data_IF_599656719201
#
_entry.id   IF_599656719201
#
_cell.length_a   1.000
_cell.length_b   1.000
_cell.length_c   1.000
_cell.angle_alpha   90.00
_cell.angle_beta   90.00
_cell.angle_gamma   90.00
#
_symmetry.space_group_name_H-M   'P 1'
#
loop_
_entity.id
_entity.type
_entity.pdbx_description
1 polymer ?
#
# COMPACT_ATOMS: atom_id res chain seq x y z
N UNK A 1 -4.83 -17.44 16.18
CA UNK A 1 -4.77 -16.59 16.32
C UNK A 1 -3.58 -15.73 16.14
N UNK A 2 -3.09 -15.18 14.72
CA UNK A 2 -1.72 -14.84 14.11
C UNK A 2 -1.97 -13.54 15.49
N UNK A 3 -1.01 -13.18 16.32
CA UNK A 3 -0.83 -11.85 16.77
C UNK A 3 -0.64 -10.65 16.35
N UNK A 4 -2.22 -10.00 15.62
CA UNK A 4 -1.98 -8.53 15.08
C UNK A 4 -0.67 -7.85 14.94
N UNK A 5 -0.51 -8.11 16.09
CA UNK A 5 1.09 -7.06 16.68
C UNK A 5 2.06 -7.59 15.73
N UNK A 6 2.05 -9.77 15.97
CA UNK A 6 3.47 -9.69 15.31
C UNK A 6 3.34 -9.32 13.94
N UNK A 7 2.53 -9.56 12.92
CA UNK A 7 2.00 -9.69 11.42
C UNK A 7 2.37 -8.18 11.23
N UNK A 8 2.03 -7.24 11.86
CA UNK A 8 2.16 -5.59 11.59
C UNK A 8 3.85 -5.38 12.10
N UNK A 9 4.17 -5.98 12.87
CA UNK A 9 5.77 -5.96 12.96
C UNK A 9 6.75 -6.47 11.93
N UNK A 10 6.28 -7.86 11.37
CA UNK A 10 6.76 -8.28 10.23
C UNK A 10 6.54 -7.42 9.04
N UNK A 11 5.49 -6.44 8.90
CA UNK A 11 4.95 -5.75 7.81
C UNK A 11 5.53 -4.45 8.18
N UNK A 12 6.15 -3.91 8.68
CA UNK A 12 6.85 -3.34 9.22
C UNK A 12 8.63 -2.90 8.98
N UNK A 13 9.09 -4.66 9.12
CA UNK A 13 10.48 -4.90 9.21
C UNK A 13 10.63 -5.17 7.87
N UNK A 14 9.88 -5.91 7.16
CA UNK A 14 9.97 -5.58 5.58
C UNK A 14 9.61 -4.62 4.91
N UNK A 15 9.24 -3.68 5.33
CA UNK A 15 9.04 -2.31 4.64
C UNK A 15 9.98 -1.33 4.78
N UNK A 16 10.85 -1.82 5.82
CA UNK A 16 12.35 -1.05 6.36
C UNK A 16 13.56 -1.50 5.29
N UNK A 17 13.36 -2.80 5.34
CA UNK A 17 14.54 -3.41 4.72
C UNK A 17 14.14 -2.81 2.88
N UNK A 18 12.58 -2.71 2.34
CA UNK A 18 12.81 -2.24 1.02
C UNK A 18 12.87 -0.78 0.71
N UNK A 19 12.47 0.28 1.97
CA UNK A 19 12.63 1.44 2.03
C UNK A 19 14.50 1.54 2.31
N UNK A 20 14.96 0.94 3.08
CA UNK A 20 16.61 1.15 2.83
C UNK A 20 17.33 1.05 1.79
N UNK A 21 16.65 -0.61 0.83
CA UNK A 21 16.99 -0.74 -0.39
C UNK A 21 16.99 0.20 -1.70
N UNK A 22 15.31 1.08 -1.54
CA UNK A 22 14.90 2.21 -2.33
C UNK A 22 15.79 3.23 -2.27
N UNK A 23 15.66 3.62 -0.94
CA UNK A 23 16.32 4.93 -0.74
C UNK A 23 18.02 5.19 -0.71
N UNK A 24 18.87 4.47 -1.04
CA UNK A 24 19.86 3.91 -2.03
C UNK A 24 20.43 4.22 -3.02
N UNK A 25 18.93 4.17 -4.03
CA UNK A 25 18.70 3.90 -5.77
C UNK A 25 19.45 5.74 -5.80
N UNK A 26 20.50 5.71 -6.54
CA UNK A 26 20.20 7.04 -7.71
C UNK A 26 18.95 7.06 -8.56
N UNK A 27 18.72 8.72 -8.94
CA UNK A 27 17.46 9.01 -9.07
C UNK A 27 17.45 7.94 -10.32
N UNK A 28 18.38 7.91 -11.40
CA UNK A 28 17.84 6.96 -12.44
C UNK A 28 17.48 5.71 -12.21
N UNK A 29 17.99 5.16 -11.33
CA UNK A 29 17.46 3.43 -11.25
C UNK A 29 15.97 2.99 -10.50
N UNK A 30 15.10 4.21 -10.31
CA UNK A 30 13.81 4.52 -10.56
C UNK A 30 13.19 4.29 -11.22
N UNK A 31 13.54 4.31 -12.78
CA UNK A 31 12.69 4.12 -14.32
C UNK A 31 13.85 2.82 -13.69
N UNK A 32 14.12 1.76 -13.78
CA UNK A 32 14.56 0.65 -14.03
C UNK A 32 13.37 -0.37 -13.66
N UNK A 33 13.10 -1.01 -15.33
CA UNK A 33 11.68 -2.38 -15.13
C UNK A 33 11.91 -3.44 -13.85
N UNK A 34 10.53 -3.22 -13.46
CA UNK A 34 10.65 -5.04 -12.97
C UNK A 34 9.97 -5.81 -13.28
N UNK A 35 10.17 -7.42 -12.77
CA UNK A 35 9.09 -8.14 -13.37
C UNK A 35 7.26 -8.00 -14.19
N UNK A 36 6.74 -6.76 -13.28
CA UNK A 36 5.53 -6.80 -13.50
C UNK A 36 5.86 -5.51 -15.47
N UNK A 37 5.48 -6.24 -16.57
CA UNK A 37 5.18 -5.51 -16.95
C UNK A 37 4.74 -4.07 -17.91
N UNK A 38 5.65 -3.31 -17.96
CA UNK A 38 5.74 -1.90 -18.24
C UNK A 38 5.74 -1.12 -16.46
N UNK A 39 5.79 -1.18 -15.72
CA UNK A 39 6.26 -0.70 -14.17
C UNK A 39 7.48 -0.63 -13.80
N UNK A 40 8.00 0.55 -13.59
CA UNK A 40 9.21 0.25 -13.04
C UNK A 40 9.41 0.40 -11.51
N UNK A 41 10.63 0.66 -10.67
CA UNK A 41 10.38 0.94 -9.73
C UNK A 41 9.59 1.77 -8.78
N UNK A 42 9.57 3.22 -9.22
CA UNK A 42 8.53 4.11 -9.10
C UNK A 42 7.14 3.79 -8.98
N UNK A 43 7.16 2.60 -10.28
CA UNK A 43 5.43 2.05 -10.51
C UNK A 43 5.10 1.32 -8.92
N UNK A 44 6.46 0.74 -8.45
CA UNK A 44 5.94 -0.08 -7.37
C UNK A 44 6.11 0.41 -5.73
N UNK A 45 6.89 1.56 -5.97
CA UNK A 45 6.84 2.52 -4.53
C UNK A 45 5.77 3.15 -4.68
N UNK A 46 5.10 3.60 -5.69
CA UNK A 46 3.73 4.20 -6.32
C UNK A 46 2.21 3.42 -6.02
N UNK A 47 2.31 2.21 -6.09
CA UNK A 47 1.41 1.19 -6.49
C UNK A 47 1.30 1.20 -4.54
N UNK A 48 2.17 0.80 -3.50
CA UNK A 48 2.60 0.56 -2.38
C UNK A 48 1.44 1.80 -1.63
N UNK A 49 2.21 2.98 -1.83
CA UNK A 49 1.92 3.90 -1.34
C UNK A 49 0.10 4.81 -1.74
N UNK A 50 -0.37 4.29 -2.98
CA UNK A 50 -1.46 4.09 -2.84
C UNK A 50 -2.55 3.13 -2.21
N UNK A 51 -1.76 2.14 -2.29
CA UNK A 51 -2.68 1.03 -1.54
C UNK A 51 -2.87 0.65 -0.17
N UNK A 52 -1.61 1.61 0.87
CA UNK A 52 -1.53 1.92 1.96
C UNK A 52 -2.79 2.69 2.30
N UNK A 53 -3.04 3.93 1.34
CA UNK A 53 -3.79 5.18 1.54
C UNK A 53 -5.26 4.58 1.19
N UNK A 54 -5.22 3.40 0.48
CA UNK A 54 -6.91 2.72 -0.19
C UNK A 54 -7.27 1.73 1.39
N UNK A 55 -6.08 1.57 2.21
CA UNK A 55 -6.74 0.71 3.39
C UNK A 55 -6.73 1.17 4.53
N UNK A 56 -5.88 2.91 4.43
CA UNK A 56 -6.20 3.59 5.58
C UNK A 56 -7.60 4.36 5.42
N UNK A 57 -7.79 4.47 4.06
CA UNK A 57 -9.25 5.27 4.20
C UNK A 57 -10.51 4.02 4.60
N UNK A 58 -10.44 2.80 3.96
CA UNK A 58 -11.37 1.42 4.07
C UNK A 58 -10.89 1.63 5.99
N UNK A 59 -9.76 1.37 6.64
CA UNK A 59 -9.93 1.52 8.04
C UNK A 59 -10.52 2.57 8.77
N UNK A 60 -10.48 3.52 7.86
CA UNK A 60 -10.96 5.21 8.92
C UNK A 60 -12.04 5.70 8.71
N UNK A 61 -12.48 5.85 7.34
CA UNK A 61 -13.26 6.54 6.20
C UNK A 61 -14.61 5.16 5.72
N UNK A 62 -14.63 4.11 6.06
CA UNK A 62 -15.24 3.33 5.61
C UNK A 62 -16.41 3.63 4.28
N UNK A 63 -17.31 4.62 4.87
CA UNK A 63 -18.31 5.30 3.76
C UNK A 63 -17.97 5.89 2.49
N UNK A 64 -16.82 6.41 2.90
CA UNK A 64 -15.65 6.82 1.96
C UNK A 64 -15.14 6.05 1.14
N UNK A 65 -14.76 4.38 1.38
CA UNK A 65 -14.03 3.83 0.62
C UNK A 65 -15.02 3.20 -0.76
N UNK A 66 -16.70 3.70 -0.62
CA UNK A 66 -17.26 3.12 -1.47
C UNK A 66 -16.79 3.86 -2.61
N UNK A 67 -16.66 4.88 -2.52
CA UNK A 67 -16.08 5.56 -3.63
C UNK A 67 -14.71 4.86 -4.45
N UNK A 68 -13.85 4.16 -3.89
CA UNK A 68 -12.71 3.60 -4.21
C UNK A 68 -13.02 2.24 -4.87
N UNK A 69 -14.36 1.09 -4.45
CA UNK A 69 -15.25 0.37 -4.56
C UNK A 69 -15.58 0.43 -6.53
N UNK A 70 -16.62 1.90 -6.75
CA UNK A 70 -16.35 2.48 -7.66
C UNK A 70 -15.68 2.71 -8.65
N UNK A 71 -14.59 2.92 -8.28
CA UNK A 71 -13.89 3.05 -9.51
C UNK A 71 -12.99 1.79 -10.06
N UNK A 72 -12.96 0.98 -9.03
CA UNK A 72 -12.74 -0.56 -9.26
C UNK A 72 -13.03 -1.11 -10.15
N UNK A 73 -14.73 -0.89 -9.74
CA UNK A 73 -15.75 -1.68 -10.90
C UNK A 73 -15.66 -0.73 -12.18
N UNK A 74 -15.13 0.59 -12.23
CA UNK A 74 -15.44 1.05 -13.72
C UNK A 74 -14.07 0.48 -14.01
N UNK A 75 -13.21 0.07 -13.79
CA UNK A 75 -12.20 -0.20 -14.74
C UNK A 75 -11.22 -1.38 -14.09
N UNK A 76 -11.95 -2.71 -13.92
CA UNK A 76 -11.34 -3.96 -12.72
C UNK A 76 -10.01 -3.83 -13.08
N UNK A 77 -9.66 -4.44 -14.51
CA UNK A 77 -8.64 -4.71 -15.00
C UNK A 77 -7.11 -3.31 -15.02
N UNK A 78 -7.58 -2.32 -14.64
CA UNK A 78 -6.48 -0.96 -14.99
C UNK A 78 -6.35 -0.13 -13.67
N UNK A 79 -7.18 -0.62 -12.69
CA UNK A 79 -7.40 0.72 -12.00
C UNK A 79 -6.27 0.58 -10.84
N UNK A 80 -5.45 -0.71 -10.64
CA UNK A 80 -3.85 -0.27 -10.28
C UNK A 80 -3.19 0.06 -11.14
N UNK A 81 -3.43 0.12 -12.26
CA UNK A 81 -2.44 0.42 -13.12
C UNK A 81 -3.01 2.32 -13.48
N UNK A 82 -3.26 2.79 -13.33
CA UNK A 82 -3.93 3.93 -13.64
C UNK A 82 -3.24 4.81 -12.16
N UNK A 83 -3.96 4.33 -11.11
CA UNK A 83 -3.18 4.48 -9.92
C UNK A 83 -2.05 5.03 -9.58
N UNK A 84 -1.18 3.70 -9.94
CA UNK A 84 0.42 3.61 -10.06
C UNK A 84 0.84 4.66 -10.90
N UNK A 85 0.61 4.71 -12.11
CA UNK A 85 0.77 5.40 -13.38
C UNK A 85 0.18 7.15 -12.93
N UNK A 86 -0.74 7.12 -12.09
CA UNK A 86 -0.67 8.89 -11.74
C UNK A 86 0.41 9.41 -11.04
N UNK A 87 -0.07 8.46 -10.02
CA UNK A 87 1.40 9.15 -8.56
C UNK A 87 2.70 8.96 -9.52
N UNK A 88 3.44 8.19 -10.16
CA UNK A 88 4.22 8.55 -10.84
C UNK A 88 4.45 9.41 -12.08
N UNK A 89 3.81 9.83 -12.27
CA UNK A 89 3.52 11.41 -13.26
C UNK A 89 3.24 12.43 -12.67
N UNK A 90 2.55 12.66 -11.50
CA UNK A 90 2.70 13.41 -10.56
C UNK A 90 3.52 13.46 -9.75
N UNK A 91 4.63 12.76 -9.40
CA UNK A 91 5.71 13.04 -8.46
C UNK A 91 6.87 12.10 -8.60
N UNK A 92 8.44 12.97 -7.89
CA UNK A 92 9.54 12.44 -8.56
C UNK A 92 9.50 11.73 -7.46
N UNK A 93 10.62 10.49 -7.49
CA UNK A 93 11.18 9.55 -6.61
C UNK A 93 11.27 9.61 -4.76
N UNK A 94 11.62 11.08 -4.41
CA UNK A 94 12.09 11.26 -3.21
C UNK A 94 10.24 11.87 -2.97
N UNK A 95 9.79 12.31 -3.74
CA UNK A 95 8.18 12.59 -3.13
C UNK A 95 7.64 11.36 -2.95
N UNK A 96 7.45 10.53 -3.65
CA UNK A 96 6.79 9.46 -3.44
C UNK A 96 7.59 8.06 -2.68
N UNK A 97 8.53 8.42 -2.11
CA UNK A 97 9.03 7.29 -1.08
C UNK A 97 8.40 8.33 0.25
N UNK A 98 8.71 9.43 0.32
CA UNK A 98 8.10 10.02 1.62
C UNK A 98 6.67 9.97 2.02
N UNK A 99 5.48 9.89 0.70
CA UNK A 99 4.93 9.20 0.83
C UNK A 99 4.65 7.86 1.17
N UNK A 100 4.81 7.12 0.50
CA UNK A 100 5.05 5.89 1.36
C UNK A 100 5.25 5.49 2.44
N UNK A 101 6.21 6.38 3.28
CA UNK A 101 6.80 6.42 4.16
C UNK A 101 5.71 6.90 5.23
N UNK A 102 5.44 7.68 4.78
CA UNK A 102 4.12 8.52 6.02
C UNK A 102 3.05 7.76 5.93
N UNK A 103 2.53 6.99 4.46
CA UNK A 103 1.38 6.24 4.57
C UNK A 103 1.48 5.15 5.73
N UNK A 104 2.54 4.32 5.13
CA UNK A 104 2.56 3.14 5.99
C UNK A 104 2.84 2.97 7.58
N UNK A 105 3.56 4.26 7.88
CA UNK A 105 3.32 5.07 9.69
C UNK A 105 1.55 4.66 10.24
N UNK A 106 1.17 6.04 9.56
CA UNK A 106 -0.58 6.27 9.44
C UNK A 106 -1.31 5.02 9.77
N UNK A 107 -0.64 3.82 8.76
CA UNK A 107 -1.44 2.39 8.27
C UNK A 107 -1.23 1.56 9.87
N UNK A 108 0.32 1.51 9.71
CA UNK A 108 1.11 0.77 10.83
C UNK A 108 -0.08 1.01 12.39
N UNK A 109 -0.54 2.20 12.91
CA UNK A 109 -1.07 2.82 14.20
C UNK A 109 -2.26 2.56 13.85
N UNK A 110 -2.90 2.76 12.79
CA UNK A 110 -4.66 2.17 12.68
C UNK A 110 -4.29 1.10 12.79
N UNK A 111 -3.90 -0.11 12.31
CA UNK A 111 -4.32 -1.82 12.29
C UNK A 111 -3.30 -2.01 13.97
N UNK A 112 -2.57 -1.29 14.74
CA UNK A 112 -2.46 -1.59 16.45
C UNK A 112 -3.28 -1.35 16.75
N UNK A 113 -4.39 0.16 16.43
CA UNK A 113 -5.16 0.49 17.60
C UNK A 113 -6.73 0.09 17.15
N UNK A 114 -6.89 -0.69 16.06
CA UNK A 114 -8.04 -1.51 15.80
C UNK A 114 -8.28 -2.30 16.68
N UNK A 115 -10.24 -2.26 17.20
CA UNK A 115 -10.15 -3.00 18.04
C UNK A 115 -10.31 -4.60 17.84
N UNK A 116 -10.08 -5.46 18.94
CA UNK A 116 -10.02 -7.12 18.91
C UNK A 116 -11.47 -6.96 17.93
N UNK A 117 -11.46 -7.95 16.81
CA UNK A 117 -11.86 -8.62 16.07
C UNK A 117 -12.67 -7.16 15.04
N UNK A 118 -12.45 -6.29 14.88
CA UNK A 118 -12.68 -5.38 13.76
C UNK A 118 -12.74 -5.86 12.42
N UNK A 119 -13.78 -5.79 11.69
CA UNK A 119 -13.64 -5.92 10.47
C UNK A 119 -12.85 -4.64 9.71
N UNK A 120 -12.54 -4.62 8.44
CA UNK A 120 -12.09 -3.41 7.42
C UNK A 120 -12.75 -3.88 6.46
N UNK A 121 -13.62 -3.13 5.55
CA UNK A 121 -14.12 -3.19 4.41
C UNK A 121 -13.14 -3.17 3.21
N UNK A 122 -13.04 -4.16 2.29
CA UNK A 122 -12.15 -4.02 1.48
C UNK A 122 -12.51 -4.50 -0.54
N UNK A 123 -12.22 -4.76 -1.39
CA UNK A 123 -12.51 -4.78 -2.69
C UNK A 123 -13.49 -6.02 -2.94
N UNK A 124 -13.05 -7.20 -1.66
CA UNK A 124 -13.62 -8.52 -1.45
C UNK A 124 -14.27 -8.61 -0.53
N UNK A 125 -14.74 -9.75 0.22
CA UNK A 125 -15.12 -9.46 1.59
C UNK A 125 -13.83 -8.98 2.65
N UNK A 126 -15.06 -8.07 3.84
CA UNK A 126 -14.31 -7.29 4.92
C UNK A 126 -13.01 -8.45 5.07
N UNK A 127 -11.94 -7.88 5.74
CA UNK A 127 -11.02 -8.33 6.08
C UNK A 127 -10.77 -8.23 7.59
N UNK A 128 -9.87 -9.25 8.08
CA UNK A 128 -9.81 -9.07 9.27
C UNK A 128 -8.52 -8.05 9.11
N UNK A 129 -8.22 -7.45 11.01
CA UNK A 129 -6.96 -6.64 10.98
C UNK A 129 -5.86 -7.23 10.14
N UNK A 130 -5.62 -8.72 11.06
CA UNK A 130 -4.38 -9.21 10.24
C UNK A 130 -4.24 -10.06 8.90
N UNK A 131 -5.55 -9.96 8.33
CA UNK A 131 -5.77 -10.37 6.87
C UNK A 131 -5.36 -8.81 6.24
N UNK A 132 -5.69 -8.21 6.65
CA UNK A 132 -4.96 -6.82 6.01
C UNK A 132 -3.86 -6.50 5.71
N UNK A 133 -2.66 -6.38 7.05
CA UNK A 133 -1.61 -6.70 7.29
C UNK A 133 -0.56 -8.00 6.53
N UNK A 134 -1.34 -8.87 6.59
CA UNK A 134 -0.84 -9.94 5.60
C UNK A 134 -0.62 -9.57 4.42
N UNK A 135 -2.24 -9.30 3.43
CA UNK A 135 -2.44 -8.75 2.34
C UNK A 135 -1.47 -7.55 1.97
N UNK A 136 -1.14 -6.63 2.56
CA UNK A 136 -0.07 -5.60 2.82
C UNK A 136 1.36 -5.96 2.77
N UNK A 137 1.62 -7.06 3.44
CA UNK A 137 3.02 -7.64 3.73
C UNK A 137 3.50 -8.53 2.00
N UNK A 138 2.43 -9.39 1.57
CA UNK A 138 2.56 -9.85 0.57
C UNK A 138 2.98 -9.10 -0.75
N UNK A 139 2.29 -7.46 -0.67
CA UNK A 139 2.47 -6.60 -1.80
C UNK A 139 3.73 -6.04 -1.59
N UNK A 140 4.75 -6.45 -0.63
CA UNK A 140 5.89 -5.85 -0.45
C UNK A 140 7.13 -7.12 -1.19
N UNK A 141 6.70 -7.98 -1.56
CA UNK A 141 7.44 -8.97 -2.35
C UNK A 141 7.31 -9.55 -3.78
#
# INVERSE_FOLDING_TARGET
MSDVAAVVDDLREESDELDALVGALEPGRWRGPTPAEGWTVAHQIAHLAWTDEVALLAATEPDRFGDEVAKALAAPEAFVDQAAGALVAAHAPDVLLARWRDGRQRLDKVLRDAPAGARIPWYGPPMSVASMATARLMETW
#
